data_IF_684687981806
#
_entry.id   IF_684687981806
#
_cell.length_a   1.000
_cell.length_b   1.000
_cell.length_c   1.000
_cell.angle_alpha   90.00
_cell.angle_beta   90.00
_cell.angle_gamma   90.00
#
_symmetry.space_group_name_H-M   'P 1'
#
loop_
_entity.id
_entity.type
_entity.pdbx_description
1 polymer ?
#
# COMPACT_ATOMS: atom_id res chain seq x y z
N UNK A 1 8.98 -14.57 -16.14
CA UNK A 1 10.93 -15.55 -16.34
C UNK A 1 10.71 -15.46 -14.46
N UNK A 2 10.81 -16.65 -13.95
CA UNK A 2 10.32 -16.95 -12.65
C UNK A 2 11.81 -17.50 -12.30
N UNK A 3 12.27 -17.50 -10.83
CA UNK A 3 13.42 -17.66 -10.24
C UNK A 3 13.26 -19.07 -10.35
N UNK A 4 15.21 -19.49 -10.18
CA UNK A 4 15.51 -21.43 -10.08
C UNK A 4 15.53 -21.34 -8.79
N UNK A 5 16.00 -22.27 -8.42
CA UNK A 5 16.43 -22.92 -7.15
C UNK A 5 17.85 -22.47 -6.85
N UNK A 6 18.67 -22.71 -7.81
CA UNK A 6 19.83 -21.75 -8.11
C UNK A 6 19.94 -20.47 -7.55
N UNK A 7 19.41 -19.79 -8.13
CA UNK A 7 18.86 -18.02 -7.57
C UNK A 7 18.62 -18.17 -6.48
N UNK A 8 18.01 -18.82 -5.48
CA UNK A 8 17.65 -18.82 -4.52
C UNK A 8 18.58 -19.63 -3.43
N UNK A 9 19.75 -20.09 -4.02
CA UNK A 9 20.95 -20.62 -3.43
C UNK A 9 22.08 -19.83 -3.56
N UNK A 10 21.81 -18.91 -4.30
CA UNK A 10 23.05 -17.39 -4.60
C UNK A 10 22.81 -16.63 -3.78
N UNK A 11 21.21 -16.08 -3.31
CA UNK A 11 20.93 -15.33 -2.77
C UNK A 11 21.16 -15.36 -1.46
N UNK A 12 20.50 -16.08 -1.02
CA UNK A 12 21.07 -17.25 0.43
C UNK A 12 22.87 -16.75 1.03
N UNK A 13 23.38 -17.12 -0.28
CA UNK A 13 24.72 -16.91 0.11
C UNK A 13 25.09 -15.48 0.27
N UNK A 14 24.62 -14.86 -0.47
CA UNK A 14 24.53 -13.21 -0.38
C UNK A 14 24.21 -12.29 0.26
N UNK A 15 22.73 -13.24 1.20
CA UNK A 15 22.40 -12.08 2.26
C UNK A 15 22.43 -12.05 3.59
N UNK A 16 24.30 -12.32 4.10
CA UNK A 16 24.69 -12.52 5.18
C UNK A 16 24.72 -11.07 5.79
N UNK A 17 24.29 -10.22 4.74
CA UNK A 17 24.35 -8.77 5.31
C UNK A 17 22.93 -8.32 5.26
N UNK A 18 22.37 -7.58 5.99
CA UNK A 18 20.85 -7.15 6.09
C UNK A 18 20.30 -6.16 5.00
N UNK A 19 21.46 -5.48 4.43
CA UNK A 19 21.32 -4.59 3.10
C UNK A 19 20.82 -5.35 1.90
N UNK A 20 21.76 -6.23 1.68
CA UNK A 20 21.49 -6.93 0.67
C UNK A 20 20.23 -7.71 1.12
N UNK A 21 19.86 -8.13 1.74
CA UNK A 21 18.24 -9.24 1.67
C UNK A 21 17.30 -8.16 1.57
N UNK A 22 17.35 -6.90 2.05
CA UNK A 22 16.38 -5.97 2.18
C UNK A 22 16.45 -5.51 0.19
N UNK A 23 17.17 -5.61 -0.18
CA UNK A 23 17.28 -5.18 -2.06
C UNK A 23 16.72 -6.36 -2.66
N UNK A 24 17.05 -7.24 -2.41
CA UNK A 24 16.76 -9.10 -2.76
C UNK A 24 14.38 -8.74 -2.82
N UNK A 25 14.70 -8.86 -1.49
CA UNK A 25 13.00 -9.25 -1.10
C UNK A 25 12.37 -7.82 -1.63
N UNK A 26 12.76 -6.51 -1.81
CA UNK A 26 12.21 -5.36 -2.27
C UNK A 26 11.69 -5.59 -4.22
N UNK A 27 12.62 -6.68 -4.65
CA UNK A 27 12.53 -6.66 -6.15
C UNK A 27 11.57 -7.91 -6.34
N UNK A 28 11.47 -9.08 -5.69
CA UNK A 28 10.51 -9.68 -6.05
C UNK A 28 9.12 -9.64 -5.12
N UNK A 29 8.62 -8.89 -4.68
CA UNK A 29 7.49 -8.95 -3.92
C UNK A 29 6.83 -7.51 -5.11
N UNK A 30 6.15 -8.33 -6.37
CA UNK A 30 5.14 -7.08 -6.75
C UNK A 30 4.82 -6.13 -6.55
N UNK A 31 5.56 -4.58 -7.46
CA UNK A 31 5.78 -3.80 -7.18
C UNK A 31 4.52 -2.85 -7.00
N UNK A 32 3.20 -3.01 -7.39
CA UNK A 32 2.01 -3.08 -7.12
C UNK A 32 1.37 -3.31 -5.81
N UNK A 33 1.95 -4.64 -5.26
CA UNK A 33 2.02 -4.76 -4.03
C UNK A 33 2.16 -4.05 -3.08
N UNK A 34 3.60 -3.60 -2.85
CA UNK A 34 4.33 -2.75 -2.25
C UNK A 34 3.59 -1.45 -2.59
N UNK A 35 3.54 -0.58 -3.49
CA UNK A 35 2.27 0.76 -3.12
C UNK A 35 1.58 0.54 -2.58
N UNK A 36 0.53 -0.03 -2.44
CA UNK A 36 -0.79 -0.49 -1.66
C UNK A 36 -0.42 -0.98 -0.27
N UNK A 37 0.54 -1.92 0.16
CA UNK A 37 1.13 -1.85 1.39
C UNK A 37 1.43 -0.43 2.00
N UNK A 38 2.25 0.37 1.02
CA UNK A 38 2.89 1.62 1.37
C UNK A 38 1.55 2.27 1.88
N UNK A 39 0.57 2.25 1.15
CA UNK A 39 -1.01 3.58 1.07
C UNK A 39 -1.62 2.80 2.42
N UNK A 40 -1.67 1.81 2.30
CA UNK A 40 -2.82 1.64 3.42
C UNK A 40 -1.73 1.28 4.79
N UNK A 41 -0.45 1.91 4.96
CA UNK A 41 0.14 1.58 6.19
C UNK A 41 0.13 3.35 6.52
N UNK A 42 0.35 4.36 5.54
CA UNK A 42 0.35 5.89 5.64
C UNK A 42 -0.84 6.31 6.28
N UNK A 43 -1.93 5.74 5.45
CA UNK A 43 -3.65 6.30 5.88
C UNK A 43 -3.81 5.54 6.85
N UNK A 44 -3.20 4.71 7.20
CA UNK A 44 -3.34 3.81 9.26
C UNK A 44 -2.75 4.75 9.76
N UNK A 45 -1.68 5.28 9.97
CA UNK A 45 -0.70 6.16 10.67
C UNK A 45 -2.01 7.90 10.35
N UNK A 46 -1.81 8.09 10.03
CA UNK A 46 -3.19 9.30 9.87
C UNK A 46 -4.15 9.65 10.82
N UNK A 47 -4.07 10.43 11.97
CA UNK A 47 -5.30 10.10 12.96
C UNK A 47 -6.31 10.61 12.73
N UNK A 48 -6.64 11.38 11.28
CA UNK A 48 -7.86 12.31 11.05
C UNK A 48 -8.61 10.24 10.61
N UNK A 49 -7.87 9.98 9.54
CA UNK A 49 -8.69 8.09 9.69
C UNK A 49 -9.06 7.41 10.61
N UNK A 50 -9.11 7.76 11.28
CA UNK A 50 -9.06 6.66 13.11
C UNK A 50 -10.70 7.19 13.23
N UNK A 51 -11.20 7.96 12.26
CA UNK A 51 -12.45 8.60 12.67
C UNK A 51 -13.73 7.31 11.89
N UNK A 52 -12.84 6.45 11.27
CA UNK A 52 -13.51 5.65 10.00
C UNK A 52 -13.85 4.28 10.79
N UNK A 53 -15.06 3.37 11.11
CA UNK A 53 -14.67 2.40 11.75
C UNK A 53 -14.78 1.29 10.73
N UNK A 54 -14.81 1.23 9.19
CA UNK A 54 -14.38 0.36 8.29
C UNK A 54 -12.85 1.43 7.56
N UNK A 55 -11.85 1.80 7.95
CA UNK A 55 -10.66 2.06 7.69
C UNK A 55 -10.14 1.26 7.13
N UNK A 56 -10.36 0.25 6.62
CA UNK A 56 -9.36 -0.65 5.40
C UNK A 56 -10.25 -0.71 4.48
N UNK A 57 -11.41 -0.43 4.58
CA UNK A 57 -12.61 -0.01 3.20
C UNK A 57 -12.51 0.90 2.61
N UNK A 58 -12.30 2.10 3.73
CA UNK A 58 -11.97 3.43 3.19
C UNK A 58 -10.84 3.45 2.27
N UNK A 59 -9.89 2.90 2.67
CA UNK A 59 -8.65 2.72 2.22
C UNK A 59 -8.10 2.21 0.61
N UNK A 60 -9.09 1.00 0.87
CA UNK A 60 -9.33 0.74 -0.64
C UNK A 60 -10.33 1.38 -1.85
N UNK A 61 -11.60 1.95 -1.10
CA UNK A 61 -12.18 2.71 -2.40
C UNK A 61 -10.92 4.13 -2.43
N UNK A 62 -10.51 4.31 -2.02
CA UNK A 62 -8.98 5.67 -2.16
C UNK A 62 -8.49 5.15 -3.02
N UNK A 63 -7.86 4.08 -2.69
CA UNK A 63 -6.82 3.34 -3.54
C UNK A 63 -7.30 3.00 -5.28
N UNK A 64 -8.47 3.02 -5.21
CA UNK A 64 -8.90 2.65 -6.50
C UNK A 64 -9.23 4.34 -7.63
N UNK A 65 -8.85 5.06 -6.47
CA UNK A 65 -9.33 6.37 -6.76
C UNK A 65 -8.35 6.89 -7.42
N UNK A 66 -6.82 6.47 -6.68
CA UNK A 66 -5.48 7.14 -6.84
C UNK A 66 -5.02 6.09 -8.37
N UNK A 67 -5.27 5.03 -7.59
CA UNK A 67 -4.72 4.03 -9.37
C UNK A 67 -5.51 4.29 -10.48
N UNK A 68 -6.71 5.03 -10.27
CA UNK A 68 -7.16 5.59 -11.85
C UNK A 68 -6.61 6.91 -12.27
N UNK A 69 -5.84 7.64 -11.42
CA UNK A 69 -4.80 8.90 -11.38
C UNK A 69 -4.11 8.77 -12.05
N UNK A 70 -3.59 9.84 -12.69
CA UNK A 70 -1.98 10.19 -12.75
C UNK A 70 -1.18 11.05 -11.72
N UNK A 71 -1.85 10.93 -10.35
CA UNK A 71 -1.13 11.37 -9.17
C UNK A 71 -0.32 10.28 -8.51
N UNK A 72 0.52 10.70 -8.02
CA UNK A 72 1.36 9.40 -7.00
C UNK A 72 0.43 8.47 -6.61
N UNK A 73 0.76 7.26 -6.56
CA UNK A 73 0.43 6.36 -6.12
C UNK A 73 0.52 5.91 -4.15
N UNK A 74 0.63 7.55 -3.71
CA UNK A 74 0.69 7.19 -2.30
C UNK A 74 -0.32 7.88 -1.78
N UNK A 75 -0.70 7.79 -0.19
CA UNK A 75 -1.53 8.37 0.58
C UNK A 75 -0.90 9.57 0.94
N UNK A 76 -2.02 10.41 0.67
CA UNK A 76 -2.52 12.35 1.16
C UNK A 76 -3.29 12.94 1.86
N UNK A 77 -3.20 13.57 3.10
CA UNK A 77 -4.39 14.47 3.91
C UNK A 77 -5.34 15.14 2.53
N UNK A 78 -4.87 15.77 1.95
CA UNK A 78 -5.61 15.74 0.30
C UNK A 78 -6.19 15.42 -0.33
N UNK A 79 -5.98 14.01 0.28
CA UNK A 79 -6.52 13.03 -1.48
C UNK A 79 -7.78 12.87 -0.06
N UNK A 80 -7.57 12.38 1.70
CA UNK A 80 -8.96 12.25 2.24
C UNK A 80 -9.68 13.40 2.53
N UNK A 81 -9.20 14.80 2.18
CA UNK A 81 -10.01 15.80 2.27
C UNK A 81 -10.94 16.01 1.09
N UNK A 82 -10.16 16.05 -0.37
CA UNK A 82 -11.06 15.86 -1.27
C UNK A 82 -12.27 14.75 -1.58
N UNK A 83 -12.27 13.66 -0.84
CA UNK A 83 -12.89 12.71 -0.50
C UNK A 83 -13.73 12.17 0.10
N UNK A 84 -13.78 13.19 1.35
CA UNK A 84 -14.46 12.96 2.70
C UNK A 84 -16.18 12.99 2.57
N UNK A 85 -16.48 13.60 1.90
CA UNK A 85 -17.94 13.66 1.82
C UNK A 85 -18.18 12.35 1.46
N UNK A 86 -17.92 12.03 -0.09
CA UNK A 86 -18.10 10.73 -0.65
C UNK A 86 -17.95 9.52 1.08
N UNK A 87 -17.04 9.33 1.41
CA UNK A 87 -16.27 8.68 2.09
C UNK A 87 -17.65 8.86 3.75
N UNK A 88 -17.77 9.46 3.98
CA UNK A 88 -18.69 10.30 4.64
C UNK A 88 -19.99 9.46 4.89
N UNK A 89 -20.63 9.45 3.58
CA UNK A 89 -21.64 8.97 3.23
C UNK A 89 -22.11 7.69 2.84
N UNK A 90 -20.63 7.04 2.61
CA UNK A 90 -20.16 5.15 2.27
C UNK A 90 -20.22 5.36 3.87
N UNK A 91 -19.81 5.09 5.02
CA UNK A 91 -19.65 5.21 6.19
C UNK A 91 -20.94 4.43 6.67
N UNK A 92 -21.90 5.74 6.42
CA UNK A 92 -23.40 6.24 6.81
C UNK A 92 -24.54 5.03 6.32
N UNK A 93 -24.27 5.12 4.96
CA UNK A 93 -25.52 4.85 4.45
C UNK A 93 -24.89 2.96 4.01
N UNK A 94 -24.45 2.30 5.34
CA UNK A 94 -23.80 0.30 5.27
C UNK A 94 -24.65 0.09 4.43
N UNK A 95 -24.50 -0.67 3.92
CA UNK A 95 -24.69 -2.17 3.26
C UNK A 95 -25.13 -3.10 3.71
#
# INVERSE_FOLDING_TARGET
MGLTVADLIEVYKNTQSKSSRDAFLARTTDEQSYEWNHFVHDFFKDPATKQYQQRLKVAAVLWQIVKRSAKPKRYSPKLLIAHHQDLVAFEHHGL
#
